data_IF_957981059141
#
_entry.id   IF_957981059141
#
_cell.length_a   1.000
_cell.length_b   1.000
_cell.length_c   1.000
_cell.angle_alpha   90.00
_cell.angle_beta   90.00
_cell.angle_gamma   90.00
#
_symmetry.space_group_name_H-M   'P 1'
#
loop_
_entity.id
_entity.type
_entity.pdbx_description
1 polymer ?
#
# COMPACT_ATOMS: atom_id res chain seq x y z
N UNK A 1 38.83 13.97 13.25
CA UNK A 1 37.76 14.48 14.36
C UNK A 1 36.28 13.51 14.29
N UNK A 2 36.17 13.29 16.24
CA UNK A 2 35.10 13.07 16.09
C UNK A 2 33.81 13.86 15.72
N UNK A 3 33.07 13.79 14.78
CA UNK A 3 31.57 14.18 14.27
C UNK A 3 30.58 14.15 15.95
N UNK A 4 30.15 15.70 16.38
CA UNK A 4 29.52 15.55 17.39
C UNK A 4 27.75 16.45 17.03
N UNK A 5 27.04 15.36 18.02
CA UNK A 5 25.89 16.32 17.64
C UNK A 5 24.77 17.15 18.78
N UNK A 6 24.24 18.52 18.86
CA UNK A 6 24.17 19.10 19.86
C UNK A 6 22.29 18.92 20.84
N UNK A 7 22.57 18.45 21.24
CA UNK A 7 21.19 18.15 22.14
C UNK A 7 20.42 19.35 21.79
N UNK A 8 19.02 19.45 21.14
CA UNK A 8 17.67 20.25 20.89
C UNK A 8 17.55 21.09 22.11
N UNK A 9 17.34 20.28 23.31
CA UNK A 9 16.88 20.78 24.49
C UNK A 9 17.65 21.18 25.11
N UNK A 10 18.73 20.67 25.89
CA UNK A 10 19.90 21.13 27.01
C UNK A 10 20.60 21.82 26.37
N UNK A 11 21.25 21.93 24.94
CA UNK A 11 22.29 21.93 24.18
C UNK A 11 23.65 21.79 24.54
N UNK A 12 23.35 20.08 25.32
CA UNK A 12 24.91 19.48 25.55
C UNK A 12 25.76 18.87 24.04
N UNK A 13 26.75 18.87 23.90
CA UNK A 13 27.26 18.59 22.81
C UNK A 13 27.33 16.50 23.27
N UNK A 14 27.01 15.97 22.14
CA UNK A 14 26.75 14.35 22.30
C UNK A 14 27.16 13.78 21.16
N UNK A 15 27.85 12.16 21.10
CA UNK A 15 28.28 11.63 20.07
C UNK A 15 27.51 11.61 18.87
N UNK A 16 27.61 11.77 17.59
CA UNK A 16 26.90 11.49 16.48
C UNK A 16 25.70 10.36 16.30
N UNK A 17 26.21 9.34 16.91
CA UNK A 17 26.03 8.31 17.56
C UNK A 17 25.09 8.21 18.57
N UNK A 18 25.16 9.27 19.61
CA UNK A 18 24.44 8.84 20.30
C UNK A 18 22.95 9.17 20.26
N UNK A 19 22.16 7.84 20.86
CA UNK A 19 20.66 7.99 20.51
C UNK A 19 19.96 8.63 21.81
N UNK A 20 20.77 8.76 23.07
CA UNK A 20 20.06 9.48 24.23
C UNK A 20 21.03 10.62 24.99
N UNK A 21 20.63 11.77 25.27
CA UNK A 21 21.44 12.68 25.52
C UNK A 21 22.12 12.30 27.41
N UNK A 22 23.65 12.81 27.06
CA UNK A 22 24.20 12.11 27.83
C UNK A 22 24.17 12.83 29.35
N UNK A 23 23.72 14.09 28.98
CA UNK A 23 23.35 15.21 30.18
C UNK A 23 21.35 15.03 30.54
N UNK A 24 20.78 15.13 29.66
CA UNK A 24 18.93 15.70 29.77
C UNK A 24 18.46 13.99 29.88
N UNK A 25 19.24 12.95 29.68
CA UNK A 25 18.97 11.73 29.24
C UNK A 25 17.17 11.38 28.32
N UNK A 26 17.25 12.66 27.24
CA UNK A 26 16.40 13.37 26.47
C UNK A 26 16.65 12.16 24.93
N UNK A 27 15.98 11.51 24.27
CA UNK A 27 16.14 10.99 22.86
C UNK A 27 16.79 12.15 22.53
N UNK A 28 17.61 11.95 21.38
CA UNK A 28 18.34 13.06 20.38
C UNK A 28 17.50 13.00 19.02
N UNK A 29 17.67 12.03 18.66
CA UNK A 29 16.60 11.97 17.67
C UNK A 29 15.13 11.38 17.88
N UNK A 30 14.48 12.37 17.21
CA UNK A 30 12.93 11.60 16.89
C UNK A 30 13.54 10.37 15.86
N UNK A 31 13.08 9.17 16.44
CA UNK A 31 12.76 7.94 15.39
C UNK A 31 11.81 8.87 14.33
N UNK A 32 12.43 9.11 13.41
CA UNK A 32 12.20 8.89 11.61
C UNK A 32 11.50 7.44 12.16
N UNK A 33 10.11 7.25 12.21
CA UNK A 33 10.09 5.73 12.11
C UNK A 33 10.24 5.39 11.01
N UNK A 34 10.83 4.05 11.07
CA UNK A 34 11.90 2.95 10.40
C UNK A 34 10.43 3.67 9.17
N UNK A 35 10.93 3.22 7.52
CA UNK A 35 10.13 3.38 6.58
C UNK A 35 9.46 2.26 6.25
N UNK A 36 8.52 1.89 6.98
CA UNK A 36 8.23 0.13 6.97
C UNK A 36 8.22 0.30 5.43
N UNK A 37 8.72 -0.63 5.31
CA UNK A 37 8.82 -1.56 3.72
C UNK A 37 7.49 -1.82 3.36
N UNK A 38 6.79 -0.41 2.87
CA UNK A 38 5.86 -0.98 2.08
C UNK A 38 5.55 -1.16 1.04
N UNK A 39 5.40 -2.55 0.89
CA UNK A 39 5.24 -3.38 -0.64
C UNK A 39 4.43 -2.73 -1.12
N UNK A 40 3.23 -1.77 -0.94
CA UNK A 40 2.41 -1.33 -1.90
C UNK A 40 2.15 0.22 -1.83
N UNK A 41 3.47 0.95 -2.25
CA UNK A 41 3.57 2.02 -2.16
C UNK A 41 3.31 2.55 -3.38
N UNK A 42 1.83 3.56 -3.57
CA UNK A 42 1.23 4.40 -4.74
C UNK A 42 2.17 5.53 -5.15
N UNK A 43 2.41 5.14 -6.27
CA UNK A 43 3.32 6.38 -6.80
C UNK A 43 2.60 7.11 -7.53
N UNK A 44 2.25 8.60 -7.20
CA UNK A 44 1.37 9.35 -7.97
C UNK A 44 2.05 9.52 -9.21
N UNK A 45 3.27 9.94 -9.53
CA UNK A 45 4.11 10.03 -10.92
C UNK A 45 3.79 8.67 -11.62
N UNK A 46 3.92 7.43 -10.94
CA UNK A 46 3.54 6.32 -11.95
C UNK A 46 2.35 6.53 -13.38
N UNK A 47 2.34 5.83 -14.25
CA UNK A 47 1.33 5.45 -14.75
C UNK A 47 0.44 4.57 -14.68
N UNK A 48 1.00 3.45 -13.85
CA UNK A 48 0.71 2.05 -13.31
C UNK A 48 1.71 1.71 -12.07
N UNK A 49 0.88 1.06 -11.61
CA UNK A 49 1.31 0.76 -9.82
C UNK A 49 1.52 -1.03 -10.13
N UNK A 50 1.82 -1.37 -11.41
CA UNK A 50 1.96 -2.68 -11.73
C UNK A 50 1.70 -3.97 -10.48
N UNK A 51 2.74 -3.31 -9.41
CA UNK A 51 2.90 -4.23 -7.98
C UNK A 51 0.88 -4.38 -8.10
N UNK A 52 0.36 -3.45 -7.44
CA UNK A 52 -1.02 -3.62 -7.19
C UNK A 52 -1.98 -4.32 -7.92
N UNK A 53 -1.98 -3.99 -9.24
CA UNK A 53 -2.14 -4.66 -10.58
C UNK A 53 -2.19 -6.33 -10.56
N UNK A 54 -1.50 -6.75 -9.75
CA UNK A 54 -0.68 -7.96 -10.13
C UNK A 54 -1.56 -8.34 -8.67
N UNK A 55 -1.29 -8.13 -7.61
CA UNK A 55 -1.83 -8.64 -6.74
C UNK A 55 -3.02 -8.68 -6.35
N UNK A 56 -3.81 -8.16 -7.24
CA UNK A 56 -5.17 -7.61 -7.17
C UNK A 56 -5.54 -8.88 -8.23
N UNK A 57 -5.22 -9.19 -9.23
CA UNK A 57 -5.61 -10.18 -10.13
C UNK A 57 -5.39 -11.31 -9.27
N UNK A 58 -4.14 -11.68 -8.50
CA UNK A 58 -3.74 -13.06 -8.25
C UNK A 58 -5.03 -13.02 -6.97
N UNK A 59 -5.17 -11.90 -6.23
CA UNK A 59 -6.33 -12.56 -5.33
C UNK A 59 -7.80 -12.76 -6.27
N UNK A 60 -8.14 -12.05 -7.27
CA UNK A 60 -9.22 -12.19 -8.00
C UNK A 60 -9.35 -13.42 -8.86
N UNK A 61 -8.36 -14.19 -9.13
CA UNK A 61 -8.52 -15.66 -9.78
C UNK A 61 -8.62 -16.19 -8.20
N UNK A 62 -7.78 -16.41 -7.40
CA UNK A 62 -7.77 -17.39 -6.01
C UNK A 62 -8.99 -17.28 -6.14
N UNK A 63 -9.81 -15.98 -5.09
CA UNK A 63 -10.81 -16.06 -4.82
C UNK A 63 -11.98 -16.41 -5.26
N UNK A 64 -12.06 -16.48 -6.91
CA UNK A 64 -12.66 -17.20 -7.63
C UNK A 64 -12.89 -18.38 -7.36
N UNK A 65 -11.63 -19.06 -7.66
CA UNK A 65 -11.34 -20.69 -7.51
C UNK A 65 -12.13 -21.05 -6.29
N UNK A 66 -11.99 -20.30 -5.86
CA UNK A 66 -12.09 -21.10 -3.96
C UNK A 66 -13.75 -21.04 -3.95
N UNK A 67 -14.10 -19.87 -4.62
CA UNK A 67 -15.73 -19.69 -4.25
C UNK A 67 -17.00 -20.81 -5.10
N UNK A 68 -15.89 -21.19 -6.35
CA UNK A 68 -16.09 -22.04 -7.39
C UNK A 68 -16.78 -23.44 -6.64
N UNK A 69 -16.28 -23.90 -5.38
CA UNK A 69 -16.77 -25.04 -4.65
C UNK A 69 -17.73 -24.56 -3.68
N UNK A 70 -18.07 -23.42 -3.61
CA UNK A 70 -19.38 -22.98 -2.71
C UNK A 70 -20.45 -22.64 -3.09
N UNK A 71 -19.92 -21.66 -4.09
CA UNK A 71 -21.12 -21.07 -4.73
C UNK A 71 -21.11 -20.13 -6.29
N UNK A 72 -21.02 -21.59 -7.18
CA UNK A 72 -20.60 -21.18 -8.81
C UNK A 72 -20.93 -20.22 -9.25
N UNK A 73 -22.38 -20.07 -9.52
CA UNK A 73 -23.16 -18.82 -10.47
C UNK A 73 -22.93 -17.35 -9.71
N UNK A 74 -22.29 -17.34 -8.72
CA UNK A 74 -21.98 -16.04 -7.61
C UNK A 74 -20.44 -15.82 -7.54
N UNK A 75 -19.41 -16.97 -7.93
CA UNK A 75 -17.96 -16.99 -7.95
C UNK A 75 -17.68 -15.33 -8.60
N UNK A 76 -17.93 -14.94 -9.96
CA UNK A 76 -17.54 -13.96 -10.16
C UNK A 76 -17.70 -12.84 -9.29
N UNK A 77 -18.96 -12.37 -9.17
CA UNK A 77 -19.45 -11.66 -8.52
C UNK A 77 -18.76 -10.99 -6.90
N UNK A 78 -18.67 -12.08 -6.45
CA UNK A 78 -18.16 -12.21 -5.10
C UNK A 78 -16.73 -11.69 -5.28
N UNK A 79 -16.01 -12.79 -6.11
CA UNK A 79 -14.84 -12.35 -6.01
C UNK A 79 -14.38 -10.41 -6.35
N UNK A 80 -15.36 -10.03 -7.61
CA UNK A 80 -15.21 -8.84 -7.76
C UNK A 80 -15.13 -8.08 -6.46
N UNK A 81 -16.35 -7.92 -5.70
CA UNK A 81 -16.41 -7.51 -4.26
C UNK A 81 -15.58 -7.36 -4.17
N UNK A 82 -14.94 -8.44 -3.62
CA UNK A 82 -13.84 -8.45 -2.66
C UNK A 82 -12.46 -7.75 -3.11
N UNK A 83 -12.38 -7.32 -4.58
CA UNK A 83 -11.31 -6.38 -5.24
C UNK A 83 -11.47 -5.25 -5.22
N UNK A 84 -12.92 -4.82 -4.89
CA UNK A 84 -13.72 -3.70 -4.55
C UNK A 84 -13.47 -3.11 -3.36
N UNK A 85 -13.11 -3.76 -2.21
CA UNK A 85 -13.00 -3.89 -1.06
C UNK A 85 -11.73 -3.58 -0.66
N UNK A 86 -10.99 -4.78 -1.17
CA UNK A 86 -9.45 -4.21 -1.01
C UNK A 86 -8.47 -3.02 -2.15
N UNK A 87 -9.47 -2.68 -3.11
CA UNK A 87 -9.09 -1.26 -3.60
C UNK A 87 -9.74 0.07 -2.06
N UNK A 88 -10.74 -0.20 -1.99
CA UNK A 88 -10.74 0.80 -0.99
C UNK A 88 -10.12 0.56 0.25
N UNK A 89 -10.05 0.00 0.57
CA UNK A 89 -8.90 -0.31 1.85
C UNK A 89 -7.68 0.66 0.66
N UNK A 90 -6.96 0.18 0.10
CA UNK A 90 -5.83 0.80 -0.35
C UNK A 90 -6.06 2.14 -0.62
N UNK A 91 -6.89 2.74 -1.10
CA UNK A 91 -7.53 4.04 -1.21
C UNK A 91 -7.86 4.77 -0.16
N UNK A 92 -8.48 4.47 0.85
CA UNK A 92 -8.54 4.82 2.19
C UNK A 92 -7.35 5.40 3.08
N UNK A 93 -6.16 4.20 2.57
CA UNK A 93 -5.22 4.43 3.61
C UNK A 93 -4.26 5.51 3.03
N UNK A 94 -4.32 5.85 1.57
CA UNK A 94 -3.56 6.66 0.79
C UNK A 94 -4.15 8.18 1.08
N UNK A 95 -5.27 7.96 0.79
CA UNK A 95 -6.18 9.37 1.06
C UNK A 95 -5.64 10.06 2.36
N UNK A 96 -5.56 9.15 3.09
CA UNK A 96 -5.44 10.38 4.68
C UNK A 96 -4.18 11.05 4.55
N UNK A 97 -3.00 10.48 3.53
CA UNK A 97 -1.95 11.14 3.53
C UNK A 97 -1.29 12.61 2.39
N UNK A 98 -2.55 12.77 1.60
CA UNK A 98 -1.91 13.85 0.44
C UNK A 98 -3.15 15.24 0.46
N UNK A 99 -2.69 15.52 -0.20
CA UNK A 99 -3.97 17.01 -0.61
C UNK A 99 -5.17 17.01 -1.14
N UNK A 100 -6.22 17.88 -1.60
CA UNK A 100 -7.48 17.55 -2.54
C UNK A 100 -6.93 17.74 -3.86
N UNK A 101 -6.42 17.59 -4.75
CA UNK A 101 -6.02 17.49 -5.81
C UNK A 101 -5.69 16.04 -6.48
N UNK A 102 -4.48 15.00 -5.54
CA UNK A 102 -3.87 14.09 -5.19
C UNK A 102 -5.46 13.34 -4.97
N UNK A 103 -6.20 13.63 -4.29
CA UNK A 103 -7.28 12.76 -4.31
C UNK A 103 -8.44 12.23 -5.43
N UNK A 104 -8.45 12.88 -6.18
CA UNK A 104 -9.52 12.55 -7.47
C UNK A 104 -8.33 11.80 -8.33
N UNK A 105 -7.27 12.15 -8.55
CA UNK A 105 -6.47 11.68 -9.27
C UNK A 105 -6.27 9.93 -8.68
N UNK A 106 -5.85 9.64 -7.24
CA UNK A 106 -5.99 8.73 -6.71
C UNK A 106 -7.14 7.51 -7.15
N UNK A 107 -7.92 8.23 -6.92
CA UNK A 107 -9.56 7.92 -7.18
C UNK A 107 -9.51 7.30 -8.46
N UNK A 108 -9.63 8.02 -9.13
CA UNK A 108 -9.41 7.50 -10.66
C UNK A 108 -8.71 6.21 -11.45
N UNK A 109 -7.40 6.51 -10.51
CA UNK A 109 -6.29 5.55 -10.80
C UNK A 109 -7.05 3.80 -9.95
N UNK A 110 -7.46 4.59 -8.74
CA UNK A 110 -8.09 3.10 -8.34
C UNK A 110 -8.83 2.37 -9.25
N UNK A 111 -10.48 3.32 -9.51
CA UNK A 111 -11.35 2.63 -10.62
C UNK A 111 -10.70 1.93 -11.84
N UNK A 112 -9.72 2.60 -12.21
CA UNK A 112 -9.01 2.14 -13.51
C UNK A 112 -8.05 0.61 -13.25
N UNK A 113 -7.53 0.78 -11.93
CA UNK A 113 -7.15 -0.28 -11.83
C UNK A 113 -7.94 -1.49 -11.46
N UNK A 114 -9.58 -1.50 -10.54
CA UNK A 114 -10.11 -2.36 -10.55
C UNK A 114 -10.92 -2.73 -11.99
N UNK A 115 -10.90 -1.90 -13.32
CA UNK A 115 -11.15 -2.89 -14.43
C UNK A 115 -10.79 -3.05 -14.99
N UNK A 116 -9.39 -3.11 -15.42
CA UNK A 116 -8.02 -3.59 -15.59
C UNK A 116 -8.42 -5.30 -15.10
N UNK A 117 -8.63 -5.29 -13.83
CA UNK A 117 -7.55 -6.47 -12.82
C UNK A 117 -9.08 -7.39 -13.09
N UNK A 118 -10.21 -6.96 -13.25
CA UNK A 118 -11.59 -7.59 -13.36
C UNK A 118 -11.47 -8.32 -14.82
N UNK A 119 -11.47 -7.51 -15.73
CA UNK A 119 -10.92 -7.86 -16.93
C UNK A 119 -10.12 -9.02 -17.23
N UNK A 120 -8.99 -8.51 -17.12
CA UNK A 120 -7.68 -9.17 -17.09
C UNK A 120 -7.81 -10.76 -16.33
N UNK A 121 -9.02 -10.94 -14.67
CA UNK A 121 -8.66 -11.99 -14.35
C UNK A 121 -10.22 -13.06 -14.92
N UNK A 122 -10.93 -11.75 -15.41
CA UNK A 122 -11.98 -12.74 -16.67
C UNK A 122 -11.47 -13.53 -17.43
N UNK A 123 -10.11 -12.99 -18.02
CA UNK A 123 -9.73 -13.31 -19.37
C UNK A 123 -8.63 -14.56 -19.18
N UNK A 124 -8.34 -14.49 -18.07
CA UNK A 124 -7.51 -15.85 -17.29
C UNK A 124 -8.26 -16.98 -16.89
N UNK A 125 -9.48 -16.66 -16.54
CA UNK A 125 -10.52 -17.69 -15.72
C UNK A 125 -10.93 -17.94 -17.12
N UNK A 126 -11.22 -17.50 -18.13
CA UNK A 126 -11.63 -18.29 -19.31
C UNK A 126 -10.86 -18.62 -20.11
N UNK A 127 -9.63 -18.33 -20.36
CA UNK A 127 -8.11 -19.35 -20.96
C UNK A 127 -8.07 -20.75 -20.46
N UNK A 128 -8.13 -20.51 -19.42
CA UNK A 128 -7.84 -21.54 -18.03
C UNK A 128 -9.20 -22.82 -18.12
N UNK A 129 -10.66 -22.19 -18.43
CA UNK A 129 -11.63 -23.06 -17.75
C UNK A 129 -11.65 -23.30 -16.64
N UNK A 130 -11.67 -21.94 -15.82
CA UNK A 130 -11.82 -22.04 -14.20
C UNK A 130 -13.29 -21.31 -14.01
N UNK A 131 -14.11 -21.63 -14.04
CA UNK A 131 -15.48 -20.99 -14.42
C UNK A 131 -16.47 -21.82 -13.99
#
# INVERSE_FOLDING_TARGET
>A
MVSTIICPRCKTKNKKTAEICSNCKNPLKTNKKPDKKNFLIFNPESRFDFKIILIGIFLFVICNVLLLNVVYDYAMLVSGFAIMLFLYILFKYYSSQDDSASMKKIGYKVILYYLIIVFVGAVILLTFNLF
#
